data_IF_550230335623
#
_entry.id   IF_550230335623
#
_cell.length_a   1.000
_cell.length_b   1.000
_cell.length_c   1.000
_cell.angle_alpha   90.00
_cell.angle_beta   90.00
_cell.angle_gamma   90.00
#
_symmetry.space_group_name_H-M   'P 1'
#
loop_
_entity.id
_entity.type
_entity.pdbx_description
1 polymer ?
#
# COMPACT_ATOMS: atom_id res chain seq x y z
N UNK A 1 -80.36 -5.34 46.97
CA UNK A 1 -79.78 -3.65 47.13
C UNK A 1 -79.37 -4.01 45.12
N UNK A 2 -80.14 -3.09 44.98
CA UNK A 2 -79.90 -3.07 43.16
C UNK A 2 -78.37 -1.89 43.32
N UNK A 3 -77.37 -2.51 42.67
CA UNK A 3 -76.50 -1.74 42.81
C UNK A 3 -76.44 -0.87 41.91
N UNK A 4 -76.46 -0.10 41.57
CA UNK A 4 -77.00 1.39 40.58
C UNK A 4 -75.77 1.65 40.00
N UNK A 5 -75.32 0.82 38.25
CA UNK A 5 -74.37 0.99 37.78
C UNK A 5 -73.99 2.03 37.46
N UNK A 6 -74.90 3.27 37.33
CA UNK A 6 -74.38 4.90 37.29
C UNK A 6 -73.53 5.46 37.94
N UNK A 7 -72.99 4.79 39.41
CA UNK A 7 -72.24 5.28 40.22
C UNK A 7 -70.93 5.11 39.66
N UNK A 8 -71.05 3.29 39.23
CA UNK A 8 -69.76 2.88 38.71
C UNK A 8 -69.02 3.77 37.39
N UNK A 9 -69.52 3.74 36.58
CA UNK A 9 -69.62 4.62 35.30
C UNK A 9 -68.67 6.30 35.70
N UNK A 10 -69.59 6.32 36.95
CA UNK A 10 -69.11 8.31 37.46
C UNK A 10 -67.73 7.50 37.85
N UNK A 11 -67.68 6.58 38.59
CA UNK A 11 -66.47 6.40 39.34
C UNK A 11 -65.27 6.11 38.53
N UNK A 12 -65.64 5.44 37.55
CA UNK A 12 -64.36 5.00 36.30
C UNK A 12 -63.89 6.33 35.22
N UNK A 13 -64.74 7.16 35.13
CA UNK A 13 -64.56 8.63 34.50
C UNK A 13 -63.66 9.31 35.05
N UNK A 14 -63.71 9.47 36.52
CA UNK A 14 -62.90 10.57 37.92
C UNK A 14 -61.69 9.83 37.70
N UNK A 15 -61.54 8.21 37.39
CA UNK A 15 -60.38 7.17 37.45
C UNK A 15 -59.93 7.75 36.13
N UNK A 16 -60.08 7.57 35.52
CA UNK A 16 -59.73 7.76 33.97
C UNK A 16 -59.37 9.43 33.59
N UNK A 17 -60.02 10.33 34.73
CA UNK A 17 -59.39 12.24 34.43
C UNK A 17 -58.02 12.11 35.14
N UNK A 18 -57.92 11.36 36.56
CA UNK A 18 -57.14 11.32 37.15
C UNK A 18 -55.55 10.41 36.80
N UNK A 19 -56.16 9.14 35.66
CA UNK A 19 -54.99 9.16 34.83
C UNK A 19 -54.10 9.81 34.16
N UNK A 20 -54.90 9.94 33.48
CA UNK A 20 -54.67 10.94 32.29
C UNK A 20 -53.77 12.20 32.97
N UNK A 21 -54.22 12.46 33.86
CA UNK A 21 -53.80 13.53 34.68
C UNK A 21 -52.09 13.24 35.39
N UNK A 22 -52.22 12.11 35.61
CA UNK A 22 -50.73 11.12 36.18
C UNK A 22 -49.82 11.35 34.87
N UNK A 23 -50.67 10.90 33.68
CA UNK A 23 -49.70 10.61 32.50
C UNK A 23 -49.14 12.06 32.05
N UNK A 24 -50.12 12.76 32.13
CA UNK A 24 -49.13 14.30 31.63
C UNK A 24 -48.70 14.64 32.74
N UNK A 25 -48.44 14.65 34.39
CA UNK A 25 -47.51 14.82 34.93
C UNK A 25 -46.37 14.40 34.67
N UNK A 26 -46.43 12.87 34.49
CA UNK A 26 -45.43 12.45 34.41
C UNK A 26 -44.50 12.41 33.30
N UNK A 27 -44.96 12.66 32.31
CA UNK A 27 -44.61 13.57 30.58
C UNK A 27 -44.13 14.84 30.85
N UNK A 28 -44.48 15.36 31.75
CA UNK A 28 -44.07 16.82 32.19
C UNK A 28 -42.79 16.42 33.01
N UNK A 29 -43.16 15.65 34.08
CA UNK A 29 -42.06 15.60 35.08
C UNK A 29 -40.54 14.71 34.32
N UNK A 30 -40.90 13.85 33.37
CA UNK A 30 -39.68 13.58 32.40
C UNK A 30 -39.18 14.40 31.49
N UNK A 31 -40.49 15.61 30.95
CA UNK A 31 -39.35 16.08 29.95
C UNK A 31 -38.49 17.37 30.73
N UNK A 32 -39.11 17.08 32.30
CA UNK A 32 -38.52 18.50 33.24
C UNK A 32 -37.57 17.49 33.64
N UNK A 33 -37.17 16.58 33.58
CA UNK A 33 -35.45 15.54 34.08
C UNK A 33 -34.88 15.50 32.74
N UNK A 34 -35.33 15.65 31.55
CA UNK A 34 -34.49 15.64 30.60
C UNK A 34 -34.15 17.07 30.32
N UNK A 35 -34.58 18.32 31.11
CA UNK A 35 -34.25 19.56 31.18
C UNK A 35 -33.55 19.81 32.40
N UNK A 36 -32.93 19.36 32.99
CA UNK A 36 -31.93 19.52 34.37
C UNK A 36 -30.43 18.24 34.44
N UNK A 37 -29.74 19.77 33.54
CA UNK A 37 -28.44 20.50 34.25
C UNK A 37 -27.18 19.26 33.87
N UNK A 38 -26.87 17.57 33.03
CA UNK A 38 -25.95 17.15 32.37
C UNK A 38 -26.39 15.76 31.21
N UNK A 39 -27.14 15.36 31.15
CA UNK A 39 -27.46 14.02 30.50
C UNK A 39 -27.28 14.42 29.48
N UNK A 40 -28.16 15.54 28.60
CA UNK A 40 -28.40 15.74 27.32
C UNK A 40 -27.13 16.81 26.57
N UNK A 41 -26.54 17.38 27.75
CA UNK A 41 -25.25 17.98 26.79
C UNK A 41 -24.02 16.78 27.16
N UNK A 42 -24.08 15.78 28.11
CA UNK A 42 -23.19 14.88 27.68
C UNK A 42 -23.28 14.21 26.87
N UNK A 43 -25.15 13.97 26.27
CA UNK A 43 -25.11 12.74 25.39
C UNK A 43 -25.22 13.44 23.91
N UNK A 44 -24.93 14.91 23.85
CA UNK A 44 -24.83 16.00 22.76
C UNK A 44 -23.33 15.78 22.43
N UNK A 45 -22.53 16.18 23.25
CA UNK A 45 -20.72 16.34 23.51
C UNK A 45 -20.62 14.79 22.86
N UNK A 46 -20.84 14.34 23.54
CA UNK A 46 -20.46 12.42 23.16
C UNK A 46 -20.98 12.29 21.70
N UNK A 47 -22.00 12.14 21.29
CA UNK A 47 -22.99 12.44 19.80
C UNK A 47 -21.44 13.14 18.76
N UNK A 48 -21.03 14.20 19.24
CA UNK A 48 -20.55 15.08 18.36
C UNK A 48 -18.76 15.01 18.60
N UNK A 49 -18.36 14.20 20.06
CA UNK A 49 -17.43 13.67 19.39
C UNK A 49 -16.76 12.88 19.10
N UNK A 50 -18.13 11.56 19.05
CA UNK A 50 -17.98 10.39 18.24
C UNK A 50 -18.34 10.42 17.06
N UNK A 51 -18.94 11.72 16.34
CA UNK A 51 -18.77 12.05 15.14
C UNK A 51 -17.56 12.51 14.34
N UNK A 52 -16.83 13.13 15.42
CA UNK A 52 -15.87 13.85 15.00
C UNK A 52 -14.54 12.80 15.22
N UNK A 53 -14.65 11.40 15.74
CA UNK A 53 -13.53 11.13 16.15
C UNK A 53 -13.82 9.37 14.83
N UNK A 54 -15.13 9.39 14.44
CA UNK A 54 -15.24 8.94 12.81
C UNK A 54 -15.05 9.36 12.00
N UNK A 55 -14.79 10.44 11.60
CA UNK A 55 -14.30 11.23 10.59
C UNK A 55 -13.37 11.58 10.47
N UNK A 56 -12.10 11.71 12.05
CA UNK A 56 -10.65 11.58 11.57
C UNK A 56 -10.15 10.35 11.57
N UNK A 57 -10.71 8.97 11.93
CA UNK A 57 -10.29 7.98 11.79
C UNK A 57 -10.37 7.21 9.85
N UNK A 58 -11.81 7.97 9.28
CA UNK A 58 -12.35 7.88 8.36
C UNK A 58 -10.45 8.68 7.45
N UNK A 59 -10.85 9.71 8.08
CA UNK A 59 -9.56 10.67 7.05
C UNK A 59 -8.16 9.94 7.05
N UNK A 60 -7.90 9.35 8.64
CA UNK A 60 -6.62 8.65 8.80
C UNK A 60 -6.73 7.09 7.62
N UNK A 61 -7.64 6.20 7.45
CA UNK A 61 -8.16 5.31 7.05
C UNK A 61 -7.77 5.43 5.33
N UNK A 62 -8.65 6.87 4.79
CA UNK A 62 -7.61 7.07 3.63
C UNK A 62 -6.69 7.26 3.10
N UNK A 63 -6.02 7.90 4.56
CA UNK A 63 -4.65 8.32 4.07
C UNK A 63 -3.53 7.74 3.89
N UNK A 64 -3.97 6.32 4.97
CA UNK A 64 -3.07 5.39 5.05
C UNK A 64 -3.30 3.92 4.00
N UNK A 65 -4.85 4.30 3.37
CA UNK A 65 -4.74 3.83 1.83
C UNK A 65 -4.53 4.29 0.76
N UNK A 66 -3.74 5.81 0.66
CA UNK A 66 -3.19 6.16 -0.34
C UNK A 66 -1.76 5.93 -0.18
N UNK A 67 -1.19 6.18 1.31
CA UNK A 67 0.23 5.75 1.29
C UNK A 67 0.34 3.95 1.29
N UNK A 68 -0.36 2.79 1.30
CA UNK A 68 -0.42 1.40 0.60
C UNK A 68 -0.03 2.04 -0.56
N UNK A 69 -0.86 2.32 -1.46
CA UNK A 69 -0.92 2.29 -2.94
C UNK A 69 0.37 3.05 -3.87
N UNK A 70 0.61 3.75 -2.51
CA UNK A 70 1.99 4.78 -3.72
C UNK A 70 2.97 4.00 -2.87
N UNK A 71 3.17 3.20 -1.63
CA UNK A 71 4.56 2.25 -1.44
C UNK A 71 4.16 1.04 -2.50
N UNK A 72 3.20 0.48 -2.57
CA UNK A 72 3.14 -0.65 -3.90
C UNK A 72 3.69 -0.57 -5.20
N UNK A 73 3.09 0.87 -5.60
CA UNK A 73 3.66 1.64 -6.99
C UNK A 73 5.23 1.54 -6.53
N UNK A 74 5.83 2.25 -5.91
CA UNK A 74 7.26 2.61 -5.15
C UNK A 74 7.84 0.89 -5.77
N UNK A 75 7.33 0.06 -4.71
CA UNK A 75 7.67 -1.47 -4.52
C UNK A 75 7.50 -1.88 -5.70
N UNK A 76 6.93 -1.45 -6.85
CA UNK A 76 7.09 -2.19 -8.15
C UNK A 76 7.93 -1.84 -9.03
N UNK A 77 8.20 0.07 -8.65
CA UNK A 77 9.67 0.48 -9.98
C UNK A 77 10.80 -0.21 -9.29
N UNK A 78 11.02 -0.24 -8.08
CA UNK A 78 12.50 -0.91 -7.72
C UNK A 78 12.26 -2.13 -7.86
N UNK A 79 11.25 -2.66 -8.19
CA UNK A 79 11.63 -4.56 -8.74
C UNK A 79 12.34 -4.19 -10.19
N UNK A 80 11.54 -3.59 -10.73
CA UNK A 80 11.62 -3.30 -12.24
C UNK A 80 12.90 -3.12 -12.83
N UNK A 81 13.72 -1.95 -11.57
CA UNK A 81 14.84 -1.03 -11.68
C UNK A 81 15.97 -2.55 -11.32
N UNK A 82 15.26 -3.08 -9.94
CA UNK A 82 16.23 -3.81 -10.00
C UNK A 82 16.69 -5.09 -10.76
N UNK A 83 15.58 -5.68 -11.62
CA UNK A 83 15.34 -6.47 -12.43
C UNK A 83 16.66 -6.28 -13.74
N UNK A 84 15.78 -4.93 -14.49
CA UNK A 84 16.92 -4.16 -15.35
C UNK A 84 18.40 -4.49 -15.19
N UNK A 85 19.03 -4.11 -13.77
CA UNK A 85 20.36 -3.74 -12.95
C UNK A 85 20.75 -4.94 -13.51
N UNK A 86 19.99 -6.12 -12.79
CA UNK A 86 20.94 -7.05 -12.62
C UNK A 86 20.87 -7.84 -14.01
N UNK A 87 20.11 -7.80 -15.28
CA UNK A 87 19.90 -7.86 -16.17
C UNK A 87 21.55 -7.62 -17.13
N UNK A 88 22.32 -6.06 -16.83
CA UNK A 88 22.87 -5.40 -17.06
C UNK A 88 24.08 -5.90 -16.01
N UNK A 89 24.11 -6.12 -15.51
CA UNK A 89 24.90 -7.01 -14.52
C UNK A 89 25.22 -8.09 -15.35
N UNK A 90 24.39 -9.44 -15.04
CA UNK A 90 25.16 -10.60 -16.09
C UNK A 90 25.60 -10.59 -17.19
N UNK A 91 24.72 -9.25 -18.04
CA UNK A 91 25.71 -9.31 -19.85
C UNK A 91 27.10 -8.66 -19.13
N UNK A 92 27.55 -7.79 -18.39
CA UNK A 92 28.43 -7.36 -18.46
C UNK A 92 29.21 -8.48 -17.91
N UNK A 93 28.86 -9.46 -17.11
CA UNK A 93 29.56 -10.43 -16.67
C UNK A 93 30.51 -11.32 -17.64
N UNK A 94 29.40 -11.56 -18.36
CA UNK A 94 29.53 -12.49 -19.62
C UNK A 94 30.69 -11.53 -20.38
N UNK A 95 30.55 -10.29 -21.13
CA UNK A 95 31.84 -9.63 -21.77
C UNK A 95 33.21 -9.83 -21.37
N UNK A 96 32.68 -10.01 -19.56
CA UNK A 96 34.00 -9.91 -18.73
C UNK A 96 34.64 -11.16 -18.78
N UNK A 97 33.86 -12.26 -18.69
CA UNK A 97 34.52 -13.59 -19.05
C UNK A 97 34.88 -14.17 -20.23
N UNK A 98 34.08 -13.62 -21.43
CA UNK A 98 34.72 -13.62 -22.77
C UNK A 98 35.87 -13.25 -22.95
N UNK A 99 36.46 -11.83 -22.57
CA UNK A 99 37.68 -11.04 -23.02
C UNK A 99 38.71 -12.20 -21.87
N UNK A 100 38.35 -12.35 -20.21
CA UNK A 100 39.58 -13.60 -19.87
C UNK A 100 39.76 -14.77 -20.77
N UNK A 101 38.85 -15.53 -21.42
CA UNK A 101 39.04 -16.33 -22.36
C UNK A 101 39.67 -15.84 -23.64
N UNK A 102 39.68 -14.54 -23.97
CA UNK A 102 40.05 -14.56 -25.36
C UNK A 102 41.45 -13.95 -24.38
N UNK A 103 41.91 -13.90 -23.67
CA UNK A 103 43.43 -13.49 -22.68
C UNK A 103 43.86 -14.60 -22.54
N UNK A 104 43.66 -15.71 -21.99
CA UNK A 104 43.85 -16.92 -21.74
C UNK A 104 44.15 -17.34 -23.09
N UNK A 105 43.68 -17.60 -23.97
CA UNK A 105 43.72 -18.39 -25.45
C UNK A 105 44.98 -17.73 -26.19
N UNK A 106 44.94 -15.73 -26.25
CA UNK A 106 46.46 -15.29 -26.65
C UNK A 106 47.48 -15.67 -25.98
N UNK A 107 47.62 -15.73 -24.71
CA UNK A 107 48.55 -16.20 -24.26
C UNK A 107 49.35 -17.73 -24.20
N UNK A 108 48.16 -18.80 -24.19
CA UNK A 108 48.75 -20.03 -25.14
C UNK A 108 48.62 -20.02 -26.29
N UNK A 109 49.22 -19.07 -27.45
CA UNK A 109 49.16 -19.02 -28.67
C UNK A 109 48.04 -19.72 -29.60
N UNK A 110 47.02 -19.84 -28.65
CA UNK A 110 45.66 -20.85 -29.25
C UNK A 110 44.76 -19.99 -29.99
N UNK A 111 45.82 -19.29 -31.30
CA UNK A 111 44.46 -18.91 -32.44
C UNK A 111 43.18 -19.14 -33.18
N UNK A 112 43.22 -20.80 -32.87
CA UNK A 112 41.72 -21.55 -33.16
C UNK A 112 41.21 -21.12 -32.42
N UNK A 113 41.08 -21.08 -31.07
CA UNK A 113 40.21 -20.90 -29.99
C UNK A 113 39.84 -18.72 -30.13
N UNK A 114 40.84 -18.50 -30.31
CA UNK A 114 40.79 -17.24 -29.96
C UNK A 114 39.86 -15.73 -31.37
N UNK A 115 40.27 -17.01 -32.67
CA UNK A 115 39.54 -16.48 -33.94
C UNK A 115 37.69 -16.32 -33.42
N UNK A 116 37.13 -17.64 -32.78
CA UNK A 116 35.98 -17.40 -32.78
C UNK A 116 35.15 -17.14 -31.57
N UNK A 117 35.93 -16.06 -30.64
CA UNK A 117 36.13 -15.36 -29.41
C UNK A 117 36.20 -14.00 -29.80
N UNK A 118 37.08 -13.62 -30.67
CA UNK A 118 37.18 -12.19 -31.43
C UNK A 118 35.40 -11.96 -31.95
N UNK A 119 35.32 -13.09 -32.54
CA UNK A 119 33.51 -12.60 -33.78
C UNK A 119 32.26 -12.42 -32.48
N UNK A 120 32.63 -12.91 -31.69
CA UNK A 120 31.56 -12.86 -29.97
C UNK A 120 31.34 -11.58 -29.66
N UNK A 121 32.80 -10.70 -29.51
CA UNK A 121 32.90 -9.15 -28.86
C UNK A 121 32.85 -8.06 -29.69
N UNK A 122 32.52 -6.85 -29.94
CA UNK A 122 32.92 -5.88 -30.17
C UNK A 122 34.13 -5.03 -30.23
N UNK A 123 34.93 -4.65 -30.60
CA UNK A 123 36.11 -3.36 -30.40
C UNK A 123 35.66 -2.49 -29.28
N UNK A 124 34.63 -2.12 -28.72
CA UNK A 124 34.22 -0.97 -28.66
C UNK A 124 33.99 -2.11 -26.82
N UNK A 125 33.21 -2.81 -27.08
CA UNK A 125 33.43 -3.74 -25.99
C UNK A 125 34.75 -4.25 -24.94
N UNK A 126 35.49 -4.75 -26.23
CA UNK A 126 36.79 -5.37 -25.61
C UNK A 126 37.64 -4.34 -25.36
N UNK A 127 37.46 -2.95 -25.88
CA UNK A 127 38.51 -2.05 -25.19
C UNK A 127 37.92 -0.91 -23.79
N UNK A 128 36.50 -1.45 -23.61
CA UNK A 128 35.95 -0.83 -22.54
C UNK A 128 36.82 -1.41 -21.42
N UNK A 129 36.99 -2.42 -21.25
CA UNK A 129 37.51 -3.45 -20.57
C UNK A 129 39.49 -3.58 -20.33
N UNK A 130 39.72 -3.63 -21.40
CA UNK A 130 40.91 -3.94 -22.08
C UNK A 130 41.63 -3.25 -23.05
N UNK A 131 41.50 -1.86 -22.97
CA UNK A 131 41.92 -0.99 -24.36
C UNK A 131 43.17 -1.56 -24.82
N UNK A 132 43.46 -1.48 -26.14
CA UNK A 132 43.85 -2.44 -27.21
C UNK A 132 44.21 -3.52 -27.25
N UNK A 133 43.29 -4.40 -26.50
CA UNK A 133 43.84 -5.78 -26.25
C UNK A 133 42.96 -6.36 -27.92
N UNK A 134 42.14 -5.95 -28.03
CA UNK A 134 40.80 -6.22 -29.49
C UNK A 134 41.68 -6.04 -30.71
N UNK A 135 42.60 -5.09 -30.85
CA UNK A 135 43.59 -5.41 -32.23
C UNK A 135 44.29 -6.12 -32.27
N UNK A 136 45.34 -6.11 -30.99
CA UNK A 136 46.59 -6.94 -30.84
C UNK A 136 46.45 -8.37 -31.20
N UNK A 137 45.01 -8.94 -30.30
CA UNK A 137 43.94 -10.32 -30.69
C UNK A 137 43.79 -10.55 -31.84
N UNK A 138 43.71 -9.82 -32.65
CA UNK A 138 43.04 -9.20 -33.59
C UNK A 138 44.34 -9.76 -35.04
N UNK A 139 45.09 -9.19 -34.67
CA UNK A 139 46.71 -9.16 -35.66
C UNK A 139 47.37 -10.16 -35.31
N UNK A 140 47.48 -10.93 -34.12
CA UNK A 140 47.90 -12.36 -33.75
C UNK A 140 46.97 -13.35 -34.69
N UNK A 141 45.63 -12.84 -34.65
CA UNK A 141 45.28 -13.93 -35.51
C UNK A 141 45.23 -14.13 -36.51
N UNK A 142 45.30 -12.86 -37.29
CA UNK A 142 45.69 -12.48 -38.42
C UNK A 142 47.00 -13.36 -39.25
N UNK A 143 47.38 -13.00 -38.24
CA UNK A 143 49.04 -13.11 -38.77
C UNK A 143 49.59 -14.55 -38.56
N UNK A 144 48.55 -15.43 -38.23
CA UNK A 144 48.43 -16.76 -38.09
C UNK A 144 47.76 -17.94 -38.70
N UNK A 145 46.33 -16.76 -39.21
CA UNK A 145 46.25 -17.89 -40.34
C UNK A 145 46.81 -18.44 -41.75
N UNK A 146 46.88 -19.62 -41.31
CA UNK A 146 47.69 -20.51 -42.17
C UNK A 146 46.51 -20.76 -42.99
#
# INVERSE_FOLDING_TARGET
MKKSTKSLWIYAAVLFIIAIGLIFTATILQARMISDDGEIEVLGTFTKNTKQSIADLTDKNIQLTNELAALQQQTATLQEEYDALKSQHDAAQQKQDLIRQMYDAYNKDDYKTLEPLLGQITQEEADALLPGFYETAKDAVEANKD
#
